data_IF_985207770344
#
_entry.id   IF_985207770344
#
_cell.length_a   1.000
_cell.length_b   1.000
_cell.length_c   1.000
_cell.angle_alpha   90.00
_cell.angle_beta   90.00
_cell.angle_gamma   90.00
#
_symmetry.space_group_name_H-M   'P 1'
#
loop_
_entity.id
_entity.type
_entity.pdbx_description
1 polymer ?
#
# COMPACT_ATOMS: atom_id res chain seq x y z
N UNK A 1 -20.09 4.11 11.15
CA UNK A 1 -19.23 4.34 10.01
C UNK A 1 -18.71 3.53 9.55
N UNK A 2 -19.50 2.50 8.45
CA UNK A 2 -18.79 1.64 7.66
C UNK A 2 -18.34 1.87 6.40
N UNK A 3 -18.03 3.54 6.53
CA UNK A 3 -17.10 3.23 4.97
C UNK A 3 -15.66 3.38 5.44
N UNK A 4 -15.13 3.84 6.92
CA UNK A 4 -13.39 3.94 7.35
C UNK A 4 -13.44 2.37 7.37
N UNK A 5 -13.83 1.49 8.06
CA UNK A 5 -13.89 0.56 8.29
C UNK A 5 -13.57 -0.69 7.39
N UNK A 6 -14.26 -0.61 5.93
CA UNK A 6 -14.18 -1.55 4.91
C UNK A 6 -12.52 -0.39 4.39
N UNK A 7 -12.52 0.72 3.91
CA UNK A 7 -11.69 1.46 3.68
C UNK A 7 -10.71 0.36 4.05
N UNK A 8 -10.20 0.80 5.52
CA UNK A 8 -9.03 -0.04 6.47
C UNK A 8 -8.98 -1.40 5.88
N UNK A 9 -10.23 -2.31 5.73
CA UNK A 9 -10.21 -3.51 4.94
C UNK A 9 -9.80 -3.82 3.77
N UNK A 10 -10.21 -3.09 2.84
CA UNK A 10 -9.90 -2.83 1.56
C UNK A 10 -8.17 -2.22 1.44
N UNK A 11 -7.63 -1.40 2.01
CA UNK A 11 -5.73 -0.93 2.08
C UNK A 11 -5.27 -2.59 2.84
N UNK A 12 -5.59 -2.97 4.05
CA UNK A 12 -4.79 -4.86 4.11
C UNK A 12 -5.33 -5.56 3.10
N UNK A 13 -6.11 -5.59 2.42
CA UNK A 13 -6.05 -7.03 1.64
C UNK A 13 -5.61 -6.30 0.36
N UNK A 14 -5.18 -4.88 0.00
CA UNK A 14 -4.89 -5.13 -1.24
C UNK A 14 -3.05 -4.82 -0.66
N UNK A 15 -2.65 -4.81 0.14
CA UNK A 15 -1.09 -4.59 0.76
C UNK A 15 -0.80 -6.75 0.69
N UNK A 16 -1.41 -7.13 1.76
CA UNK A 16 -1.36 -8.54 1.53
C UNK A 16 -1.03 -9.18 0.22
N UNK A 17 -2.06 -8.95 -0.93
CA UNK A 17 -2.40 -9.28 -1.62
C UNK A 17 -0.83 -9.01 -2.64
N UNK A 18 -0.21 -7.36 -2.71
CA UNK A 18 1.13 -7.05 -3.32
C UNK A 18 2.04 -8.22 -2.73
N UNK A 19 2.22 -7.91 -1.55
CA UNK A 19 3.21 -9.28 -0.82
C UNK A 19 3.46 -10.11 -1.22
N UNK A 20 2.12 -10.85 -1.11
CA UNK A 20 1.70 -12.31 -2.05
C UNK A 20 2.64 -12.16 -3.13
N UNK A 21 2.21 -11.54 -4.28
CA UNK A 21 3.04 -11.25 -5.56
C UNK A 21 4.33 -11.24 -5.28
N UNK A 22 4.97 -10.17 -4.63
CA UNK A 22 6.53 -10.26 -4.25
C UNK A 22 6.82 -11.14 -3.61
N UNK A 23 6.31 -11.75 -2.88
CA UNK A 23 6.95 -13.83 -2.38
C UNK A 23 6.52 -14.57 -3.58
N UNK A 24 5.97 -14.27 -4.68
CA UNK A 24 6.11 -15.44 -5.84
C UNK A 24 7.36 -14.73 -6.80
N UNK A 25 7.43 -13.42 -6.91
CA UNK A 25 8.77 -12.88 -7.50
C UNK A 25 9.95 -13.68 -7.24
N UNK A 26 10.12 -13.60 -5.71
CA UNK A 26 11.48 -13.43 -4.71
C UNK A 26 11.85 -15.09 -5.13
N UNK A 27 10.61 -16.23 -5.74
CA UNK A 27 10.59 -17.53 -5.25
C UNK A 27 11.22 -17.90 -7.02
N UNK A 28 10.93 -16.99 -7.81
CA UNK A 28 10.95 -17.27 -9.20
C UNK A 28 11.76 -16.48 -9.99
N UNK A 29 12.87 -15.38 -9.16
CA UNK A 29 13.68 -14.32 -9.59
C UNK A 29 15.24 -15.06 -9.50
N UNK A 30 16.16 -14.75 -10.13
CA UNK A 30 17.20 -14.44 -9.97
C UNK A 30 18.09 -14.13 -8.79
N UNK A 31 18.80 -14.80 -7.94
CA UNK A 31 19.25 -14.31 -6.81
C UNK A 31 19.83 -12.63 -6.40
N UNK A 32 20.09 -12.68 -7.56
CA UNK A 32 20.96 -10.89 -7.76
C UNK A 32 19.72 -9.57 -7.59
N UNK A 33 18.32 -10.15 -7.93
CA UNK A 33 17.43 -8.98 -7.43
C UNK A 33 16.26 -9.44 -6.09
N UNK A 34 17.03 -10.65 -5.49
CA UNK A 34 16.22 -10.99 -4.44
C UNK A 34 15.96 -9.66 -3.21
N UNK A 35 17.11 -8.81 -2.97
CA UNK A 35 17.09 -7.78 -2.19
C UNK A 35 16.47 -6.87 -2.23
N UNK A 36 16.19 -6.45 -3.43
CA UNK A 36 15.33 -5.55 -4.04
C UNK A 36 14.35 -5.93 -3.97
N UNK A 37 13.34 -6.87 -4.07
CA UNK A 37 12.07 -7.27 -3.89
C UNK A 37 11.90 -7.52 -2.27
N UNK A 38 13.00 -8.03 -1.31
CA UNK A 38 12.59 -7.45 0.39
C UNK A 38 12.56 -6.21 0.12
N UNK A 39 13.12 -4.93 -0.09
CA UNK A 39 13.45 -3.81 -0.31
C UNK A 39 11.84 -3.08 -0.47
N UNK A 40 10.95 -3.74 -1.53
CA UNK A 40 10.08 -3.17 -2.01
C UNK A 40 9.03 -4.31 -1.41
N UNK A 41 8.76 -5.19 -0.41
CA UNK A 41 7.87 -5.56 0.78
C UNK A 41 8.50 -4.75 1.94
N UNK A 42 9.14 -4.40 2.12
CA UNK A 42 9.59 -3.58 3.52
C UNK A 42 8.63 -2.05 3.26
N UNK A 43 8.89 -1.88 2.26
CA UNK A 43 8.25 -0.51 1.55
C UNK A 43 6.29 -0.48 1.79
N UNK A 44 6.13 -1.50 1.11
CA UNK A 44 4.65 -1.75 1.24
C UNK A 44 4.11 -2.26 2.44
N UNK A 45 4.82 -2.52 3.57
CA UNK A 45 4.73 -2.60 5.02
C UNK A 45 4.07 -1.20 5.71
N UNK A 46 5.39 -0.50 4.89
CA UNK A 46 5.31 0.89 6.02
C UNK A 46 3.97 1.69 5.38
N UNK A 47 4.10 1.84 3.53
CA UNK A 47 3.00 2.11 3.11
C UNK A 47 1.45 1.80 4.03
N UNK A 48 1.32 0.74 4.92
CA UNK A 48 0.02 0.25 5.31
C UNK A 48 0.29 0.38 6.45
N UNK A 49 1.30 0.60 7.17
CA UNK A 49 1.41 1.33 8.23
C UNK A 49 0.71 2.98 9.03
N UNK A 50 1.53 3.75 7.67
CA UNK A 50 1.35 5.39 7.32
C UNK A 50 0.00 5.34 6.82
N UNK A 51 -0.32 4.55 5.99
CA UNK A 51 -2.37 5.12 5.70
C UNK A 51 -3.00 4.18 7.04
N UNK A 52 -2.65 3.54 7.49
CA UNK A 52 -3.82 3.47 8.63
C UNK A 52 -3.50 4.14 9.48
N UNK A 53 -2.25 4.63 9.90
CA UNK A 53 -1.98 6.08 11.13
C UNK A 53 -2.57 7.34 10.39
N UNK A 54 -2.68 7.33 9.04
CA UNK A 54 -3.27 9.00 8.35
C UNK A 54 -5.04 9.38 8.48
N UNK A 55 -5.31 7.21 8.83
CA UNK A 55 -7.03 7.27 8.87
C UNK A 55 -6.98 7.15 10.10
N UNK A 56 -6.22 6.85 11.71
CA UNK A 56 -6.64 6.67 12.40
C UNK A 56 -6.51 8.65 13.14
N UNK A 57 -5.84 9.07 12.79
CA UNK A 57 -5.19 10.38 13.36
C UNK A 57 -5.75 11.24 12.57
N UNK A 58 -7.22 11.52 12.45
CA UNK A 58 -7.71 12.34 11.35
C UNK A 58 -7.66 13.58 11.95
N UNK A 59 -7.29 14.58 11.74
CA UNK A 59 -7.41 16.14 12.25
C UNK A 59 -9.28 16.51 12.81
N UNK A 60 -9.11 17.16 13.72
CA UNK A 60 -10.59 18.03 13.84
C UNK A 60 -10.70 18.83 12.42
N UNK A 61 -11.24 18.38 11.38
CA UNK A 61 -11.42 19.20 10.19
C UNK A 61 -12.94 18.36 9.86
N UNK A 62 -14.02 19.42 9.67
CA UNK A 62 -15.30 19.19 9.85
C UNK A 62 -15.83 18.27 8.38
N UNK A 63 -17.00 17.92 8.81
CA UNK A 63 -17.37 16.60 7.91
C UNK A 63 -17.19 16.83 6.50
N UNK A 64 -17.60 17.96 5.80
CA UNK A 64 -17.12 17.85 4.27
C UNK A 64 -16.08 17.44 3.76
N UNK A 65 -14.79 18.18 4.67
CA UNK A 65 -13.28 18.34 4.69
C UNK A 65 -13.12 16.69 4.87
N UNK A 66 -13.40 16.15 5.64
CA UNK A 66 -13.20 14.80 6.28
C UNK A 66 -13.11 13.89 4.90
N UNK A 67 -14.50 14.00 4.70
CA UNK A 67 -14.53 12.77 3.16
C UNK A 67 -13.62 12.89 2.05
N UNK A 68 -13.27 14.59 1.58
CA UNK A 68 -12.46 15.10 1.14
C UNK A 68 -10.94 13.91 1.40
N UNK A 69 -10.97 14.48 2.46
CA UNK A 69 -9.46 13.79 3.50
C UNK A 69 -9.38 12.05 3.43
N UNK A 70 -10.52 11.61 3.02
CA UNK A 70 -10.24 10.30 3.23
C UNK A 70 -10.20 9.69 1.49
N UNK A 71 -10.88 10.48 0.68
CA UNK A 71 -10.69 10.16 -0.81
C UNK A 71 -9.01 10.43 -1.35
N UNK A 72 -8.68 11.37 -0.76
CA UNK A 72 -7.22 11.64 -0.93
C UNK A 72 -6.13 11.03 -0.39
N UNK A 73 -6.13 10.55 0.98
CA UNK A 73 -5.72 9.17 1.30
C UNK A 73 -5.67 7.68 0.99
N UNK A 74 -6.80 7.36 0.11
CA UNK A 74 -7.03 6.55 -0.49
C UNK A 74 -6.30 6.47 -1.97
N UNK A 75 -6.97 7.33 -2.86
CA UNK A 75 -5.88 8.22 -4.05
C UNK A 75 -4.57 8.26 -3.74
N UNK A 76 -3.47 8.89 -2.95
CA UNK A 76 -2.30 8.32 -2.28
C UNK A 76 -1.98 7.24 -2.35
N UNK A 77 -2.53 6.55 -1.50
CA UNK A 77 -2.40 4.79 -1.30
C UNK A 77 -2.43 4.19 -2.44
N UNK A 78 -3.25 3.74 -3.53
CA UNK A 78 -3.18 3.31 -4.81
C UNK A 78 -2.22 3.80 -5.34
N UNK A 79 -2.14 5.21 -5.57
CA UNK A 79 -0.87 5.30 -6.29
C UNK A 79 0.42 5.12 -6.29
N UNK A 80 0.64 4.94 -4.89
CA UNK A 80 1.59 4.17 -4.34
C UNK A 80 2.02 2.85 -4.25
N UNK A 81 0.90 1.92 -4.29
CA UNK A 81 1.03 0.56 -4.80
C UNK A 81 0.92 0.53 -6.33
N UNK A 82 1.02 1.71 -7.02
CA UNK A 82 1.09 1.43 -8.50
C UNK A 82 2.38 1.69 -8.99
N UNK A 83 3.18 2.48 -8.06
CA UNK A 83 4.50 3.06 -8.21
C UNK A 83 5.15 1.71 -7.72
N UNK A 84 5.06 0.79 -6.02
CA UNK A 84 5.94 -0.11 -6.08
C UNK A 84 5.48 -1.54 -6.83
N UNK A 85 4.22 -1.68 -7.91
CA UNK A 85 4.34 -2.44 -8.44
C UNK A 85 5.05 -2.06 -10.09
N UNK A 86 4.86 -0.87 -10.33
CA UNK A 86 6.00 -0.87 -11.31
C UNK A 86 7.61 -0.85 -11.29
N UNK A 87 7.80 -0.64 -10.17
CA UNK A 87 9.26 -1.75 -9.49
C UNK A 87 9.21 -2.94 -9.60
N UNK A 88 8.33 -3.44 -8.99
CA UNK A 88 8.80 -4.55 -8.90
C UNK A 88 8.51 -5.37 -10.43
N UNK A 89 7.96 -4.79 -10.85
CA UNK A 89 8.12 -5.32 -12.61
C UNK A 89 9.09 -4.83 -13.00
N UNK A 90 9.68 -3.71 -12.65
CA UNK A 90 11.11 -3.84 -13.63
C UNK A 90 12.36 -4.54 -13.04
N UNK A 91 11.73 -5.02 -12.00
CA UNK A 91 13.43 -6.23 -11.70
C UNK A 91 12.89 -7.57 -12.02
N UNK A 92 11.85 -7.72 -13.20
CA UNK A 92 11.82 -9.04 -14.09
C UNK A 92 12.19 -8.90 -15.30
N UNK A 93 12.81 -7.74 -16.18
CA UNK A 93 13.31 -7.68 -17.32
C UNK A 93 14.69 -7.20 -17.23
#
# INVERSE_FOLDING_TARGET
>A
MANIRNLKKDIKQMVKHFIQECYIHLVYSPPLNQENVLDIISDALMLEIEVLDKINNQKDIGDMKLKHYYRKVSSDFYNSIIELTERLNSLTY
#
